data_IF_296568927976
#
_entry.id   IF_296568927976
#
_cell.length_a   1.000
_cell.length_b   1.000
_cell.length_c   1.000
_cell.angle_alpha   90.00
_cell.angle_beta   90.00
_cell.angle_gamma   90.00
#
_symmetry.space_group_name_H-M   'P 1'
#
loop_
_entity.id
_entity.type
_entity.pdbx_description
1 polymer ?
#
# COMPACT_ATOMS: atom_id res chain seq x y z
N UNK A 1 59.49 -41.27 -12.62
CA UNK A 1 59.55 -39.49 -12.56
C UNK A 1 58.39 -39.21 -13.74
N UNK A 2 57.25 -39.04 -13.44
CA UNK A 2 56.11 -38.46 -13.88
C UNK A 2 55.16 -38.35 -12.64
N UNK A 3 54.87 -37.82 -11.64
CA UNK A 3 53.72 -37.73 -10.03
C UNK A 3 54.12 -36.31 -9.60
N UNK A 4 54.23 -35.24 -9.79
CA UNK A 4 53.92 -34.04 -8.88
C UNK A 4 53.44 -32.60 -9.44
N UNK A 5 53.19 -32.96 -10.54
CA UNK A 5 52.62 -31.58 -11.98
C UNK A 5 51.08 -31.75 -11.68
N UNK A 6 50.26 -32.74 -10.77
CA UNK A 6 48.59 -32.65 -10.92
C UNK A 6 47.90 -32.37 -9.99
N UNK A 7 48.48 -32.07 -8.93
CA UNK A 7 47.87 -31.72 -7.72
C UNK A 7 48.25 -30.26 -7.27
N UNK A 8 48.40 -29.60 -8.26
CA UNK A 8 48.43 -28.02 -7.81
C UNK A 8 47.93 -26.81 -8.88
N UNK A 9 47.02 -27.99 -9.69
CA UNK A 9 46.00 -27.45 -10.28
C UNK A 9 44.53 -27.43 -10.03
N UNK A 10 44.85 -28.22 -8.97
CA UNK A 10 42.98 -28.43 -8.09
C UNK A 10 42.93 -27.67 -7.13
N UNK A 11 43.93 -27.14 -6.47
CA UNK A 11 43.84 -25.93 -5.12
C UNK A 11 43.47 -24.80 -5.94
N UNK A 12 44.12 -24.39 -6.45
CA UNK A 12 43.36 -23.07 -7.46
C UNK A 12 42.23 -22.68 -7.79
N UNK A 13 41.79 -23.98 -8.14
CA UNK A 13 40.11 -23.59 -8.81
C UNK A 13 39.23 -23.57 -7.23
N UNK A 14 39.65 -24.23 -6.01
CA UNK A 14 38.68 -23.82 -5.25
C UNK A 14 38.86 -22.87 -4.31
N UNK A 15 39.62 -22.02 -4.18
CA UNK A 15 40.34 -20.91 -3.96
C UNK A 15 39.88 -20.15 -5.10
N UNK A 16 38.99 -19.67 -6.21
CA UNK A 16 38.22 -18.66 -6.45
C UNK A 16 37.02 -18.96 -6.46
N UNK A 17 36.54 -20.11 -6.15
CA UNK A 17 34.72 -20.23 -6.19
C UNK A 17 34.35 -19.97 -5.12
N UNK A 18 35.39 -19.85 -3.72
CA UNK A 18 34.61 -19.02 -2.31
C UNK A 18 35.13 -17.67 -2.48
N UNK A 19 35.93 -17.02 -3.21
CA UNK A 19 35.92 -16.10 -2.82
C UNK A 19 34.74 -15.37 -4.36
N UNK A 20 34.09 -15.91 -5.05
CA UNK A 20 33.27 -15.44 -5.79
C UNK A 20 31.63 -15.64 -5.05
N UNK A 21 31.79 -16.40 -3.97
CA UNK A 21 30.71 -17.36 -3.21
C UNK A 21 30.24 -15.75 -2.13
N UNK A 22 31.28 -15.20 -1.71
CA UNK A 22 31.13 -14.10 -0.43
C UNK A 22 31.03 -12.65 -1.02
N UNK A 23 31.38 -12.28 -2.43
CA UNK A 23 31.08 -10.98 -2.60
C UNK A 23 29.68 -11.20 -3.09
N UNK A 24 29.03 -11.93 -3.47
CA UNK A 24 27.03 -11.90 -3.82
C UNK A 24 26.50 -11.97 -2.95
N UNK A 25 27.20 -12.75 -1.72
CA UNK A 25 26.13 -12.76 -0.34
C UNK A 25 26.01 -11.25 0.19
N UNK A 26 27.08 -10.59 0.31
CA UNK A 26 27.12 -9.24 0.86
C UNK A 26 26.26 -8.22 0.30
N UNK A 27 26.49 -8.35 -1.54
CA UNK A 27 25.39 -7.13 -2.15
C UNK A 27 24.27 -7.66 -2.05
N UNK A 28 23.32 -8.70 -1.46
CA UNK A 28 22.02 -8.61 -1.32
C UNK A 28 22.00 -8.25 0.16
N UNK A 29 22.11 -8.23 1.40
CA UNK A 29 22.05 -7.49 2.54
C UNK A 29 21.69 -6.22 2.42
N UNK A 30 22.88 -5.43 1.49
CA UNK A 30 22.54 -4.06 0.70
C UNK A 30 21.25 -3.34 0.45
N UNK A 31 20.53 -4.82 -0.17
CA UNK A 31 19.33 -4.03 -0.91
C UNK A 31 18.27 -4.43 0.10
N UNK A 32 18.38 -4.82 1.34
CA UNK A 32 17.06 -4.82 2.32
C UNK A 32 16.89 -3.60 2.98
N UNK A 33 18.15 -3.03 3.23
CA UNK A 33 18.01 -2.11 4.53
C UNK A 33 17.41 -0.56 3.39
N UNK A 34 17.62 -0.52 2.52
CA UNK A 34 17.33 0.94 1.99
C UNK A 34 15.20 0.58 1.61
N UNK A 35 15.13 -0.69 1.68
CA UNK A 35 13.44 -0.32 1.10
C UNK A 35 12.75 -0.12 2.83
N UNK A 36 13.20 -0.69 4.23
CA UNK A 36 12.66 -0.38 4.92
C UNK A 36 13.07 1.27 5.87
N UNK A 37 14.06 1.75 5.04
CA UNK A 37 14.47 3.16 5.46
C UNK A 37 14.07 3.94 5.02
N UNK A 38 12.95 3.52 3.20
CA UNK A 38 12.15 4.50 2.62
C UNK A 38 10.66 4.84 3.54
N UNK A 39 10.51 3.42 3.73
CA UNK A 39 9.17 3.23 4.40
C UNK A 39 8.60 4.14 5.20
N UNK A 40 9.96 4.36 6.60
CA UNK A 40 10.05 5.25 7.50
C UNK A 40 10.15 6.60 7.28
N UNK A 41 10.92 6.92 6.33
CA UNK A 41 10.96 8.47 5.84
C UNK A 41 9.81 8.66 5.65
N UNK A 42 9.13 8.26 4.76
CA UNK A 42 7.75 8.28 4.01
C UNK A 42 6.56 8.64 5.28
N UNK A 43 6.95 7.75 6.20
CA UNK A 43 5.88 7.48 7.20
C UNK A 43 6.34 8.36 8.36
N UNK A 44 7.26 9.19 8.59
CA UNK A 44 7.92 10.21 9.23
C UNK A 44 7.12 11.27 8.76
N UNK A 45 7.55 11.14 7.16
CA UNK A 45 6.97 12.70 6.45
C UNK A 45 5.38 12.61 6.68
N UNK A 46 4.50 11.12 6.67
CA UNK A 46 3.16 10.92 6.21
C UNK A 46 2.54 11.62 8.05
N UNK A 47 3.22 11.44 9.11
CA UNK A 47 2.68 11.53 10.37
C UNK A 47 2.71 12.79 10.62
N UNK A 48 4.28 13.66 10.44
CA UNK A 48 4.33 15.24 11.02
C UNK A 48 3.58 16.28 9.25
N UNK A 49 2.90 15.74 8.58
CA UNK A 49 2.45 16.73 7.81
C UNK A 49 0.82 17.08 8.24
N UNK A 50 0.66 18.07 8.60
CA UNK A 50 -0.41 18.67 9.52
C UNK A 50 -1.48 19.49 8.01
N UNK A 51 -1.30 19.17 6.80
CA UNK A 51 -2.31 19.46 5.62
C UNK A 51 -2.81 18.38 5.00
N UNK A 52 -4.71 17.82 5.00
CA UNK A 52 -4.37 17.11 4.54
C UNK A 52 -4.80 16.52 3.12
N UNK A 53 -4.23 17.45 2.47
CA UNK A 53 -3.86 16.86 0.79
C UNK A 53 -2.04 16.89 0.57
N UNK A 54 -1.19 17.31 1.60
CA UNK A 54 0.06 16.65 1.91
C UNK A 54 0.38 14.97 1.91
N UNK A 55 -1.08 15.40 3.45
CA UNK A 55 -0.85 13.75 3.67
C UNK A 55 -1.76 12.36 2.77
N UNK A 56 -2.53 12.94 1.66
CA UNK A 56 -3.20 12.18 0.45
C UNK A 56 -2.08 11.72 -0.48
N UNK A 57 -0.77 12.83 -0.96
CA UNK A 57 -0.52 12.65 -1.65
C UNK A 57 1.05 12.10 -1.34
N UNK A 58 1.37 12.33 -0.14
CA UNK A 58 2.37 11.39 0.87
C UNK A 58 1.73 9.87 0.97
N UNK A 59 1.20 9.96 1.29
CA UNK A 59 0.12 8.27 1.39
C UNK A 59 0.06 7.57 0.05
N UNK A 60 0.24 7.75 -1.26
CA UNK A 60 0.14 7.29 -2.35
C UNK A 60 1.35 7.18 -2.61
N UNK A 61 2.57 7.54 -2.44
CA UNK A 61 3.73 7.21 -2.45
C UNK A 61 4.19 6.17 -1.35
N UNK A 62 3.78 6.38 0.24
CA UNK A 62 4.06 5.37 1.55
C UNK A 62 3.27 4.09 0.84
N UNK A 63 2.11 3.78 0.47
CA UNK A 63 1.38 2.91 0.22
C UNK A 63 2.27 2.14 -1.00
N UNK A 64 2.65 2.77 -2.26
CA UNK A 64 3.48 1.81 -2.66
C UNK A 64 4.99 1.20 -2.33
N UNK A 65 5.64 1.91 -1.12
CA UNK A 65 6.49 1.39 -0.66
C UNK A 65 5.65 0.16 0.70
N UNK A 66 5.18 1.11 0.80
CA UNK A 66 4.55 -0.55 1.78
C UNK A 66 4.12 -1.63 1.16
N UNK A 67 3.57 -2.01 -0.29
CA UNK A 67 3.00 -2.89 -0.48
C UNK A 67 4.82 -3.62 -1.55
N UNK A 68 5.14 -2.45 -1.43
CA UNK A 68 6.69 -3.52 -2.30
C UNK A 68 7.46 -4.14 -1.10
N UNK A 69 7.11 -3.68 0.33
CA UNK A 69 7.67 -3.96 1.50
C UNK A 69 6.73 -5.76 1.58
N UNK A 70 5.49 -5.29 2.05
CA UNK A 70 4.98 -6.80 2.10
C UNK A 70 4.93 -7.55 1.04
N UNK A 71 5.04 -7.14 -0.35
CA UNK A 71 5.27 -8.50 -1.26
C UNK A 71 6.90 -9.42 -0.79
N UNK A 72 7.90 -8.32 -1.11
CA UNK A 72 8.93 -8.97 -0.38
C UNK A 72 9.27 -9.89 1.14
N UNK A 73 8.39 -9.72 2.27
CA UNK A 73 7.90 -10.02 3.73
C UNK A 73 7.00 -11.46 3.09
N UNK A 74 6.18 -11.07 2.39
CA UNK A 74 5.89 -12.52 1.84
C UNK A 74 6.45 -13.49 1.20
N UNK A 75 7.67 -13.40 0.43
CA UNK A 75 7.87 -13.77 -0.63
C UNK A 75 9.58 -14.47 0.52
N UNK A 76 10.12 -13.45 1.59
CA UNK A 76 10.73 -13.97 3.02
C UNK A 76 9.76 -15.04 3.81
N UNK A 77 8.42 -14.72 3.57
CA UNK A 77 8.01 -16.06 4.45
C UNK A 77 7.96 -15.51 5.60
N UNK A 78 7.92 -13.86 6.25
CA UNK A 78 7.54 -13.18 7.20
C UNK A 78 6.05 -12.37 6.93
N UNK A 79 5.08 -13.41 7.17
CA UNK A 79 3.70 -13.49 7.42
C UNK A 79 3.16 -12.43 8.19
N UNK A 80 3.72 -12.25 9.81
CA UNK A 80 3.67 -11.11 10.43
C UNK A 80 3.82 -9.90 10.17
N UNK A 81 5.14 -9.82 9.35
CA UNK A 81 5.64 -8.51 8.94
C UNK A 81 3.98 -7.74 7.63
N UNK A 82 4.02 -8.72 6.77
CA UNK A 82 2.51 -8.62 6.13
C UNK A 82 1.55 -8.40 6.47
N UNK A 83 1.16 -8.86 7.60
CA UNK A 83 -0.20 -8.29 8.62
C UNK A 83 0.09 -6.70 9.02
N UNK A 84 1.34 -6.79 9.46
CA UNK A 84 1.47 -5.53 10.69
C UNK A 84 1.55 -4.13 9.12
N UNK A 85 1.98 -4.32 8.16
CA UNK A 85 2.15 -3.71 7.09
C UNK A 85 0.70 -3.37 6.58
N UNK A 86 0.31 -3.69 6.40
CA UNK A 86 -1.44 -3.69 6.11
C UNK A 86 -2.24 -3.39 7.00
N UNK A 87 -1.98 -3.50 8.25
CA UNK A 87 -2.88 -2.60 8.89
C UNK A 87 -2.04 -1.66 9.17
N UNK A 88 -1.06 -1.10 9.09
CA UNK A 88 -0.56 0.00 9.03
C UNK A 88 -0.76 1.34 7.40
N UNK A 89 -1.32 0.51 6.94
CA UNK A 89 -1.61 1.02 5.80
C UNK A 89 -2.88 1.51 6.00
N UNK A 90 -3.90 1.02 6.70
CA UNK A 90 -5.36 1.12 6.65
C UNK A 90 -5.39 2.08 8.09
N UNK A 91 -4.46 2.43 8.83
CA UNK A 91 -4.37 2.88 9.69
C UNK A 91 -4.22 4.63 9.25
N UNK A 92 -2.82 4.83 8.21
CA UNK A 92 -2.65 6.03 7.28
C UNK A 92 -3.80 6.34 6.53
N UNK A 93 -4.95 5.31 6.00
CA UNK A 93 -5.94 5.64 4.94
C UNK A 93 -7.06 6.35 6.07
N UNK A 94 -7.27 5.66 7.37
CA UNK A 94 -8.37 6.08 8.18
C UNK A 94 -7.70 7.64 8.83
N UNK A 95 -6.52 8.32 8.92
CA UNK A 95 -5.72 9.23 9.74
C UNK A 95 -5.91 9.86 8.74
N UNK A 96 -5.52 10.11 7.12
CA UNK A 96 -6.23 10.80 5.59
C UNK A 96 -7.21 11.45 5.80
N UNK A 97 -8.22 10.21 5.94
CA UNK A 97 -9.47 10.69 5.55
C UNK A 97 -10.13 11.78 6.48
N UNK A 98 -9.88 10.91 7.57
CA UNK A 98 -10.58 12.16 9.30
C UNK A 98 -9.75 13.56 9.10
N UNK A 99 -8.43 13.68 8.72
CA UNK A 99 -8.33 14.54 8.39
C UNK A 99 -8.71 15.66 7.48
N UNK A 100 -8.86 14.88 6.35
CA UNK A 100 -9.48 15.59 5.18
C UNK A 100 -11.08 15.98 5.22
N UNK A 101 -11.97 15.10 6.31
CA UNK A 101 -13.21 15.58 6.56
C UNK A 101 -13.12 16.77 7.46
N UNK A 102 -11.82 16.91 7.94
CA UNK A 102 -12.14 18.03 9.06
C UNK A 102 -11.54 18.86 8.56
N UNK A 103 -10.16 19.57 7.49
CA UNK A 103 -10.06 20.31 6.58
C UNK A 103 -10.69 20.69 5.45
N UNK A 104 -11.10 19.85 5.05
CA UNK A 104 -12.00 20.09 3.41
C UNK A 104 -13.34 19.52 3.51
N UNK A 105 -14.46 19.94 4.55
CA UNK A 105 -15.64 18.78 5.13
C UNK A 105 -16.68 18.77 3.80
N UNK A 106 -16.38 19.90 2.48
CA UNK A 106 -17.19 20.18 1.56
C UNK A 106 -16.21 19.03 0.60
N UNK A 107 -16.65 17.97 0.08
CA UNK A 107 -15.90 17.27 -1.02
C UNK A 107 -16.92 17.37 -2.51
N UNK A 108 -17.92 18.58 -2.50
CA UNK A 108 -18.30 18.60 -3.73
C UNK A 108 -17.68 19.87 -4.07
N UNK A 109 -17.19 21.06 -3.15
CA UNK A 109 -16.54 21.80 -3.39
C UNK A 109 -14.78 21.48 -3.77
N UNK A 110 -14.04 20.68 -3.15
CA UNK A 110 -12.60 20.39 -3.47
C UNK A 110 -12.45 18.72 -3.08
N UNK A 111 -12.69 18.45 -4.87
CA UNK A 111 -13.34 16.88 -4.85
C UNK A 111 -11.79 16.38 -5.05
N UNK A 112 -10.58 17.09 -5.55
CA UNK A 112 -9.66 16.47 -5.94
C UNK A 112 -8.75 15.41 -4.90
N UNK A 113 -8.84 15.93 -3.80
CA UNK A 113 -8.17 14.84 -2.54
C UNK A 113 -9.31 14.29 -1.93
N UNK A 114 -9.85 14.28 -2.12
CA UNK A 114 -11.13 13.22 -1.77
C UNK A 114 -11.03 12.10 -3.43
N UNK A 115 -10.86 12.21 -4.18
CA UNK A 115 -10.78 11.19 -5.73
C UNK A 115 -9.42 10.72 -5.27
N UNK A 116 -8.55 11.53 -5.35
CA UNK A 116 -6.89 11.18 -4.90
C UNK A 116 -7.03 9.85 -4.15
N UNK A 117 -7.29 10.10 -2.47
CA UNK A 117 -7.70 9.26 -1.38
C UNK A 117 -8.23 7.98 -2.03
N UNK A 118 -9.29 7.97 -2.78
CA UNK A 118 -10.34 7.16 -3.12
C UNK A 118 -9.92 6.56 -4.23
N UNK A 119 -8.73 6.57 -4.94
CA UNK A 119 -8.23 5.81 -5.89
C UNK A 119 -7.05 5.57 -5.27
N UNK A 120 -6.19 5.74 -4.18
CA UNK A 120 -5.69 5.10 -3.27
C UNK A 120 -5.80 3.57 -2.88
N UNK A 121 -7.27 4.10 -1.74
CA UNK A 121 -7.67 3.16 -1.11
C UNK A 121 -8.15 1.70 -1.77
N UNK A 122 -8.93 2.35 -3.24
CA UNK A 122 -8.95 1.05 -3.68
C UNK A 122 -8.10 0.32 -4.90
N UNK A 123 -7.14 1.09 -4.50
CA UNK A 123 -5.28 0.33 -5.03
C UNK A 123 -5.31 -0.81 -4.14
N UNK A 124 -4.93 0.25 -2.68
CA UNK A 124 -4.92 -0.71 -1.51
C UNK A 124 -5.63 -2.21 -1.16
N UNK A 125 -6.99 -1.79 -1.62
CA UNK A 125 -7.80 -3.06 -1.62
C UNK A 125 -7.42 -3.99 -2.46
N UNK A 126 -6.73 -4.04 -3.51
CA UNK A 126 -6.53 -4.92 -4.60
C UNK A 126 -5.28 -5.24 -3.80
N UNK A 127 -4.65 -4.62 -3.46
CA UNK A 127 -3.04 -5.63 -3.14
C UNK A 127 -3.47 -6.33 -1.92
N UNK A 128 -4.59 -5.97 -1.15
CA UNK A 128 -4.80 -6.62 -0.15
C UNK A 128 -5.11 -8.18 -0.32
N UNK A 129 -6.40 -7.75 -1.39
CA UNK A 129 -7.53 -9.26 -1.99
C UNK A 129 -6.10 -9.96 -2.95
N UNK A 130 -4.79 -9.64 -3.55
CA UNK A 130 -3.95 -9.98 -3.98
C UNK A 130 -3.18 -11.23 -3.15
N UNK A 131 -2.51 -10.39 -1.89
CA UNK A 131 -2.07 -10.68 -0.74
C UNK A 131 -3.16 -11.79 -0.27
N UNK A 132 -4.22 -12.06 0.08
CA UNK A 132 -4.89 -13.30 0.76
C UNK A 132 -4.72 -14.30 0.04
N UNK A 133 -4.61 -14.19 -1.39
CA UNK A 133 -5.02 -15.23 -2.43
C UNK A 133 -3.68 -15.95 -2.17
N UNK A 134 -2.45 -15.54 -2.09
CA UNK A 134 -1.02 -15.88 -2.05
C UNK A 134 -0.56 -16.38 -0.81
N UNK A 135 -0.75 -15.87 0.64
CA UNK A 135 -0.54 -16.41 2.03
C UNK A 135 -1.42 -17.34 2.43
N UNK A 136 -0.42 -18.30 3.24
CA UNK A 136 -1.19 -19.15 3.90
C UNK A 136 -2.98 -19.23 4.97
N UNK A 137 -3.67 -20.11 4.55
CA UNK A 137 -4.98 -19.90 5.06
C UNK A 137 -4.94 -19.32 6.91
N UNK A 138 -4.30 -19.39 7.42
CA UNK A 138 -3.90 -19.26 9.03
C UNK A 138 -3.88 -17.75 9.54
N UNK A 139 -3.02 -16.65 7.72
CA UNK A 139 -2.35 -15.55 8.17
C UNK A 139 -3.57 -14.58 7.11
N UNK A 140 -4.80 -15.29 6.77
CA UNK A 140 -5.78 -14.55 5.91
C UNK A 140 -6.92 -13.77 6.73
N UNK A 141 -7.41 -14.03 7.88
CA UNK A 141 -8.42 -13.49 8.84
C UNK A 141 -8.00 -11.69 9.45
N UNK A 142 -6.50 -11.74 9.86
CA UNK A 142 -6.26 -10.32 10.04
C UNK A 142 -6.46 -9.22 8.22
N UNK A 143 -6.07 -9.65 7.54
CA UNK A 143 -5.95 -9.23 6.20
C UNK A 143 -7.11 -9.04 5.39
N UNK A 144 -8.26 -9.81 6.22
CA UNK A 144 -9.62 -9.99 5.46
C UNK A 144 -10.05 -8.71 6.27
N UNK A 145 -9.72 -8.62 7.95
CA UNK A 145 -10.51 -7.18 8.30
C UNK A 145 -9.84 -6.35 7.92
N UNK A 146 -8.95 -6.03 7.22
CA UNK A 146 -7.92 -4.66 7.37
C UNK A 146 -8.96 -4.62 5.59
N UNK A 147 -9.03 -5.82 4.36
CA UNK A 147 -9.77 -5.46 3.38
C UNK A 147 -11.05 -4.97 3.77
N UNK A 148 -11.90 -5.54 4.44
CA UNK A 148 -13.30 -4.69 4.93
C UNK A 148 -13.36 -3.32 5.73
N UNK A 149 -12.56 -3.10 6.35
CA UNK A 149 -12.32 -1.63 6.91
C UNK A 149 -11.50 -0.39 5.54
N UNK A 150 -10.87 -1.06 4.75
CA UNK A 150 -10.69 -0.15 3.58
C UNK A 150 -11.92 -0.36 2.57
N UNK A 151 -12.55 -1.23 2.10
CA UNK A 151 -13.87 -1.41 1.70
C UNK A 151 -15.20 -0.43 1.98
N UNK A 152 -15.48 0.02 3.66
CA UNK A 152 -15.79 1.11 4.74
C UNK A 152 -15.24 2.39 4.07
N UNK A 153 -13.99 2.46 4.10
CA UNK A 153 -13.43 3.61 3.71
C UNK A 153 -14.31 4.13 2.36
N UNK A 154 -13.69 3.53 1.61
CA UNK A 154 -14.06 3.52 -0.32
C UNK A 154 -15.53 3.82 -0.19
N UNK A 155 -16.65 3.13 0.81
CA UNK A 155 -17.84 3.59 0.66
C UNK A 155 -18.05 5.03 0.91
N UNK A 156 -17.43 5.28 1.94
CA UNK A 156 -17.62 6.39 2.87
C UNK A 156 -17.38 7.52 1.98
N UNK A 157 -15.90 7.36 1.27
CA UNK A 157 -15.18 8.06 -0.14
C UNK A 157 -16.12 8.82 -0.94
N UNK A 158 -16.78 7.83 -1.63
CA UNK A 158 -17.93 7.28 -2.92
C UNK A 158 -19.39 8.12 -2.33
N UNK A 159 -19.61 7.82 -1.09
CA UNK A 159 -20.36 8.58 -0.74
C UNK A 159 -20.52 10.45 -0.33
N UNK A 160 -19.09 10.26 -0.46
CA UNK A 160 -18.83 11.86 -0.07
C UNK A 160 -18.74 13.04 -1.05
N UNK A 161 -18.23 11.92 -2.17
CA UNK A 161 -18.05 12.56 -3.42
C UNK A 161 -19.04 12.35 -4.66
N UNK A 162 -20.10 11.73 -4.04
CA UNK A 162 -21.64 11.92 -4.94
C UNK A 162 -22.69 12.00 -3.83
N UNK A 163 -23.18 12.84 -3.52
CA UNK A 163 -23.73 13.02 -2.46
C UNK A 163 -25.29 12.47 -3.02
N UNK A 164 -26.12 11.79 -2.91
CA UNK A 164 -27.49 11.40 -3.43
C UNK A 164 -28.69 12.89 -3.62
N UNK A 165 -28.28 13.82 -4.45
CA UNK A 165 -29.03 14.60 -4.23
C UNK A 165 -30.69 14.03 -3.92
N UNK A 166 -31.01 14.19 -2.83
CA UNK A 166 -32.96 14.21 -2.81
C UNK A 166 -33.44 14.81 -3.81
N UNK A 167 -34.22 14.57 -4.60
CA UNK A 167 -35.32 14.97 -5.37
C UNK A 167 -36.11 15.81 -4.63
N UNK A 168 -35.95 17.17 -5.00
CA UNK A 168 -36.42 18.01 -3.87
C UNK A 168 -38.07 17.96 -4.52
N UNK A 169 -38.77 17.00 -3.43
CA UNK A 169 -40.17 17.11 -3.54
C UNK A 169 -41.13 18.05 -4.19
N UNK A 170 -40.98 19.44 -3.82
CA UNK A 170 -41.13 20.50 -4.17
C UNK A 170 -41.06 20.85 -5.84
N UNK A 171 -40.27 19.84 -6.28
CA UNK A 171 -40.32 20.20 -8.01
C UNK A 171 -40.99 19.22 -8.79
N UNK A 172 -42.09 19.40 -8.44
CA UNK A 172 -42.74 18.49 -9.72
C UNK A 172 -43.33 19.50 -10.82
N UNK A 173 -42.46 19.29 -11.94
CA UNK A 173 -42.95 19.35 -13.02
C UNK A 173 -44.49 20.13 -13.43
N UNK A 174 -45.35 20.92 -13.90
CA UNK A 174 -46.55 21.93 -13.95
C UNK A 174 -46.34 20.30 -14.95
N UNK A 175 -47.98 19.59 -14.36
CA UNK A 175 -48.78 19.07 -15.17
C UNK A 175 -49.14 19.54 -16.49
N UNK A 176 -48.85 19.64 -17.51
CA UNK A 176 -49.51 20.26 -19.05
C UNK A 176 -51.25 20.13 -18.78
N UNK A 177 -51.85 21.18 -18.64
CA UNK A 177 -53.01 21.53 -18.61
C UNK A 177 -53.33 21.22 -20.23
N UNK A 178 -54.54 19.89 -20.23
CA UNK A 178 -54.98 19.87 -21.65
C UNK A 178 -56.13 20.57 -21.92
N UNK A 179 -55.57 21.31 -22.98
CA UNK A 179 -56.96 22.05 -23.29
C UNK A 179 -58.18 21.81 -23.92
N UNK A 180 -59.00 22.17 -23.75
CA UNK A 180 -60.57 21.36 -24.28
C UNK A 180 -60.93 21.96 -25.75
#
# INVERSE_FOLDING_TARGET
MYSKRWLKRSDERSRLRLRFGLGISVLLLGLCCQATDKVKELQDHFDHDPHAGGKVKTLNKLGDAQFEAATKAGTDGDYVSVGLIFEKYRDNVHSALELLKKQEPDADRHPNNYRQLELEVRKGIREVEETIVVVPAEVRPPLQIVRRDLVDADDALIALLFPRRTKDPTKVPPVPEAKP
#
